data_IF_345570430711
#
_entry.id   IF_345570430711
#
_cell.length_a   1.000
_cell.length_b   1.000
_cell.length_c   1.000
_cell.angle_alpha   90.00
_cell.angle_beta   90.00
_cell.angle_gamma   90.00
#
_symmetry.space_group_name_H-M   'P 1'
#
loop_
_entity.id
_entity.type
_entity.pdbx_description
1 polymer ?
#
# COMPACT_ATOMS: atom_id res chain seq x y z
N UNK A 1 -13.53 12.82 23.31
CA UNK A 1 -13.93 11.66 23.53
C UNK A 1 -12.71 10.92 24.39
N UNK A 2 -11.74 9.75 25.08
CA UNK A 2 -10.91 9.46 25.27
C UNK A 2 -10.17 9.11 24.85
N UNK A 3 -8.92 8.88 24.52
CA UNK A 3 -7.97 8.21 23.92
C UNK A 3 -8.53 6.94 23.63
N UNK A 4 -8.40 6.02 22.31
CA UNK A 4 -8.11 4.17 22.90
C UNK A 4 -8.32 3.57 23.94
N UNK A 5 -9.35 2.84 24.72
CA UNK A 5 -9.10 2.08 26.22
C UNK A 5 -7.92 0.86 25.41
N UNK A 6 -7.94 0.48 24.63
CA UNK A 6 -7.00 -0.53 23.80
C UNK A 6 -5.59 -0.54 23.51
N UNK A 7 -4.79 -0.85 24.81
CA UNK A 7 -3.49 -0.67 24.63
C UNK A 7 -3.29 -1.52 23.55
N UNK A 8 -2.64 -1.14 22.60
CA UNK A 8 -1.97 -1.23 20.99
C UNK A 8 -0.94 -2.52 21.16
N UNK A 9 -1.07 -4.02 20.88
CA UNK A 9 -0.23 -4.80 20.98
C UNK A 9 1.03 -4.71 20.47
N UNK A 10 0.89 -4.03 19.12
CA UNK A 10 2.29 -4.04 18.21
C UNK A 10 2.64 -2.30 17.99
N UNK A 11 2.36 -1.41 18.51
CA UNK A 11 2.17 -0.35 18.55
C UNK A 11 3.63 0.50 19.73
N UNK A 12 4.50 1.11 19.91
CA UNK A 12 4.84 1.17 20.89
C UNK A 12 4.27 2.36 21.82
N UNK A 13 3.49 3.36 20.99
CA UNK A 13 2.87 3.95 21.64
C UNK A 13 1.63 4.33 21.28
N UNK A 14 0.25 4.34 21.57
CA UNK A 14 -1.12 4.17 21.21
C UNK A 14 -1.81 5.19 20.89
N UNK A 15 -0.99 6.60 21.29
CA UNK A 15 -1.37 7.92 20.50
C UNK A 15 -0.50 8.57 19.69
N UNK A 16 0.51 7.70 19.11
CA UNK A 16 1.28 8.42 18.33
C UNK A 16 0.82 7.85 16.37
N UNK A 17 0.38 8.59 15.41
CA UNK A 17 0.61 8.71 14.23
C UNK A 17 1.57 9.39 13.20
N UNK A 18 1.91 8.11 12.34
CA UNK A 18 3.04 8.61 11.42
C UNK A 18 2.25 8.71 10.48
N UNK A 19 2.36 10.02 9.71
CA UNK A 19 1.51 10.42 8.68
C UNK A 19 2.15 10.54 7.16
N UNK A 20 1.84 10.24 6.15
CA UNK A 20 2.14 10.22 5.13
C UNK A 20 1.57 10.68 3.99
N UNK A 21 1.81 11.24 3.32
CA UNK A 21 0.57 12.07 1.91
C UNK A 21 1.48 12.00 0.64
N UNK A 22 0.89 11.18 -0.11
CA UNK A 22 1.39 10.81 -1.65
C UNK A 22 0.34 10.96 -2.50
N UNK A 23 0.65 12.50 -3.15
CA UNK A 23 -0.22 12.45 -4.36
C UNK A 23 0.64 11.58 -5.76
N UNK A 24 -0.52 10.66 -5.85
CA UNK A 24 0.06 9.10 -6.99
C UNK A 24 -1.23 8.78 -8.20
N UNK A 25 -1.09 9.24 -8.90
CA UNK A 25 -2.31 8.46 -9.99
C UNK A 25 -1.46 7.46 -11.48
N UNK A 26 0.00 6.91 -11.51
CA UNK A 26 0.65 6.55 -12.03
C UNK A 26 0.62 5.14 -12.11
N UNK A 27 -0.28 4.84 -11.40
CA UNK A 27 -0.68 3.25 -11.63
C UNK A 27 -1.57 2.81 -12.42
N UNK A 28 -2.60 3.76 -12.72
CA UNK A 28 -3.64 3.48 -13.44
C UNK A 28 -3.55 5.29 -14.69
N UNK A 29 -4.66 4.72 -15.16
CA UNK A 29 -4.74 5.76 -16.96
C UNK A 29 -5.33 7.06 -16.36
N UNK A 30 -6.55 7.54 -15.51
CA UNK A 30 -6.80 8.77 -14.84
C UNK A 30 -7.10 9.67 -14.21
N UNK A 31 -6.11 10.94 -14.38
CA UNK A 31 -5.51 12.24 -13.43
C UNK A 31 -6.50 11.81 -12.18
N UNK A 32 -6.59 12.64 -10.69
CA UNK A 32 -7.34 12.94 -9.93
C UNK A 32 -6.82 12.38 -9.22
N UNK A 33 -6.31 11.15 -8.74
CA UNK A 33 -6.39 10.29 -7.55
C UNK A 33 -5.20 11.22 -6.61
N UNK A 34 -4.43 11.49 -6.88
CA UNK A 34 -3.29 12.31 -7.10
C UNK A 34 -3.94 13.65 -6.12
N UNK A 35 -4.98 13.94 -6.47
CA UNK A 35 -5.45 15.39 -5.48
C UNK A 35 -6.01 15.12 -4.55
N UNK A 36 -6.29 13.90 -3.71
CA UNK A 36 -6.73 13.10 -2.70
C UNK A 36 -6.70 13.40 -1.59
N UNK A 37 -4.84 13.38 -1.42
CA UNK A 37 -4.46 13.75 0.34
C UNK A 37 -4.35 15.14 0.07
N UNK A 38 -4.44 16.11 -0.34
CA UNK A 38 -4.39 17.26 -0.11
C UNK A 38 -5.96 17.93 0.21
N UNK A 39 -7.19 17.25 -0.69
CA UNK A 39 -8.29 17.41 -0.03
C UNK A 39 -8.87 17.09 0.89
N UNK A 40 -8.37 16.00 1.45
CA UNK A 40 -8.57 15.36 2.64
C UNK A 40 -7.86 15.75 3.62
N UNK A 41 -6.68 16.42 3.72
CA UNK A 41 -6.10 17.03 4.57
C UNK A 41 -6.79 18.91 4.68
N UNK A 42 -7.14 19.15 3.74
CA UNK A 42 -7.72 20.46 3.86
C UNK A 42 -9.22 20.14 4.09
N UNK A 43 -10.40 18.93 3.89
CA UNK A 43 -11.08 18.95 5.09
C UNK A 43 -11.27 18.80 6.46
N UNK A 44 -10.00 19.07 6.98
CA UNK A 44 -9.81 19.19 8.37
C UNK A 44 -9.67 17.46 9.24
N UNK A 45 -9.15 16.55 8.47
CA UNK A 45 -8.42 15.00 8.43
C UNK A 45 -7.38 15.41 9.86
N UNK A 46 -6.38 16.26 9.75
CA UNK A 46 -5.25 15.76 10.31
C UNK A 46 -5.66 16.75 11.64
N UNK A 47 -6.66 17.90 11.56
CA UNK A 47 -7.43 18.76 12.69
C UNK A 47 -8.21 17.81 14.10
N UNK A 48 -8.98 17.05 12.58
CA UNK A 48 -9.34 16.03 13.72
C UNK A 48 -8.91 14.96 14.55
N UNK A 49 -7.76 14.45 13.77
CA UNK A 49 -6.84 13.71 14.58
C UNK A 49 -6.09 14.18 15.69
N UNK A 50 -5.85 15.31 15.71
CA UNK A 50 -5.16 15.96 16.62
C UNK A 50 -6.26 16.61 17.53
N UNK A 51 -7.09 16.86 17.49
CA UNK A 51 -8.01 17.93 17.97
C UNK A 51 -9.61 17.10 19.01
N UNK A 52 -9.54 16.41 18.09
CA UNK A 52 -11.42 15.24 18.78
C UNK A 52 -10.30 14.10 19.31
N UNK A 53 -9.86 13.41 18.64
CA UNK A 53 -9.01 11.98 18.89
C UNK A 53 -7.71 11.98 19.98
N UNK A 54 -7.18 13.67 19.82
CA UNK A 54 -6.04 13.33 20.71
C UNK A 54 -4.93 12.72 20.63
N UNK A 55 -4.46 12.17 19.33
CA UNK A 55 -3.38 11.47 18.57
C UNK A 55 -2.39 12.75 18.39
N UNK A 56 -0.93 12.11 18.55
CA UNK A 56 0.20 12.76 18.22
C UNK A 56 0.58 12.64 16.90
N UNK A 57 0.09 13.71 16.19
CA UNK A 57 0.42 13.25 14.70
C UNK A 57 1.46 13.71 14.17
N UNK A 58 2.65 12.78 13.55
CA UNK A 58 4.12 12.92 13.31
C UNK A 58 3.52 13.12 11.14
N UNK A 59 3.43 14.49 10.77
CA UNK A 59 3.19 14.37 9.67
C UNK A 59 4.17 15.91 9.14
N UNK A 60 4.93 15.69 7.80
CA UNK A 60 6.31 16.36 7.43
C UNK A 60 5.29 18.14 6.83
N UNK A 61 4.24 18.08 6.28
CA UNK A 61 3.51 19.07 5.99
C UNK A 61 3.10 18.94 5.03
N UNK A 62 3.70 17.90 4.35
CA UNK A 62 3.80 17.77 2.84
C UNK A 62 2.78 16.60 2.01
N UNK A 63 2.52 17.12 0.94
CA UNK A 63 1.84 16.07 -0.21
C UNK A 63 3.02 15.44 -1.32
N UNK A 64 3.46 14.31 -0.92
CA UNK A 64 4.11 14.06 -1.82
C UNK A 64 4.55 13.48 -3.19
N UNK A 65 4.71 14.20 -4.19
CA UNK A 65 4.49 13.67 -5.54
C UNK A 65 5.71 13.34 -6.01
N UNK A 66 6.45 12.98 -5.68
CA UNK A 66 8.00 12.93 -5.92
C UNK A 66 8.11 12.57 -7.53
N UNK A 67 7.90 14.06 -8.20
CA UNK A 67 8.26 14.21 -9.33
C UNK A 67 9.50 14.02 -10.04
N UNK A 68 10.42 14.40 -9.12
CA UNK A 68 12.18 14.64 -9.06
C UNK A 68 12.57 13.16 -9.16
N UNK A 69 11.73 11.81 -8.98
CA UNK A 69 12.38 10.58 -9.37
C UNK A 69 11.90 10.03 -10.14
N UNK A 70 10.88 10.12 -10.71
CA UNK A 70 10.29 9.77 -12.34
C UNK A 70 11.04 9.88 -13.46
N UNK A 71 11.53 8.60 -13.83
CA UNK A 71 12.09 8.93 -15.26
C UNK A 71 11.46 9.45 -16.06
N UNK A 72 11.98 10.03 -16.89
CA UNK A 72 11.31 11.14 -18.13
C UNK A 72 10.84 10.14 -19.34
N UNK A 73 11.41 8.72 -19.28
CA UNK A 73 11.10 7.93 -20.13
C UNK A 73 10.70 6.78 -19.49
N UNK A 74 9.42 5.56 -19.87
CA UNK A 74 9.32 4.72 -18.50
C UNK A 74 8.37 3.71 -19.89
N UNK A 75 9.58 3.23 -21.12
CA UNK A 75 8.93 1.75 -21.74
C UNK A 75 7.82 0.47 -20.74
N UNK A 76 7.12 0.10 -21.43
CA UNK A 76 6.41 -0.80 -20.96
C UNK A 76 7.22 -2.46 -20.85
N UNK A 77 7.22 -2.67 -19.45
CA UNK A 77 8.23 -4.03 -19.20
C UNK A 77 6.90 -5.08 -18.49
N UNK A 78 7.14 -6.23 -19.29
CA UNK A 78 6.26 -7.71 -18.89
C UNK A 78 4.56 -7.03 -19.27
N UNK A 79 4.31 -6.05 -19.65
CA UNK A 79 2.83 -5.40 -19.98
C UNK A 79 2.27 -4.48 -18.64
N UNK A 80 3.40 -4.13 -17.99
CA UNK A 80 2.93 -3.32 -16.91
C UNK A 80 3.22 -1.75 -17.91
N UNK A 81 2.35 -0.72 -17.33
CA UNK A 81 2.11 0.49 -18.69
C UNK A 81 3.13 1.56 -16.87
N UNK A 82 4.68 2.34 -17.32
CA UNK A 82 4.89 3.31 -16.53
C UNK A 82 4.96 2.27 -15.25
N UNK A 83 6.20 1.12 -15.38
CA UNK A 83 6.54 0.46 -13.95
C UNK A 83 7.53 1.11 -13.67
N UNK A 84 8.71 1.94 -14.27
CA UNK A 84 9.53 2.46 -13.84
C UNK A 84 9.32 3.88 -12.32
N UNK A 85 8.53 4.53 -13.24
CA UNK A 85 7.46 5.50 -12.07
C UNK A 85 6.94 5.03 -10.96
N UNK A 86 5.83 3.80 -11.40
CA UNK A 86 5.22 3.70 -9.93
C UNK A 86 6.49 2.91 -9.22
N UNK A 87 7.49 2.09 -9.88
CA UNK A 87 8.76 1.55 -8.68
C UNK A 87 9.13 2.86 -7.79
N UNK A 88 9.86 3.85 -8.28
CA UNK A 88 10.69 4.71 -7.57
C UNK A 88 9.54 5.82 -6.83
N UNK A 89 8.14 5.71 -7.32
CA UNK A 89 7.44 5.88 -6.34
C UNK A 89 7.36 5.54 -4.77
N UNK A 90 6.95 3.96 -5.14
CA UNK A 90 6.26 3.28 -4.57
C UNK A 90 7.90 2.75 -3.23
N UNK A 91 9.24 2.80 -3.91
CA UNK A 91 10.34 2.56 -2.97
C UNK A 91 10.29 3.75 -2.23
N UNK A 92 10.65 4.60 -2.71
CA UNK A 92 10.44 5.96 -2.04
C UNK A 92 9.45 5.57 -0.56
N UNK A 93 8.09 5.76 -1.10
CA UNK A 93 6.94 5.74 -0.29
C UNK A 93 7.38 4.48 0.62
N UNK A 94 8.02 3.38 0.72
CA UNK A 94 8.29 2.17 1.27
C UNK A 94 9.46 3.08 2.21
N UNK A 95 10.34 3.76 2.13
CA UNK A 95 11.32 4.15 2.82
C UNK A 95 11.23 5.21 3.97
N UNK A 96 9.66 6.09 3.74
CA UNK A 96 9.31 6.79 4.60
C UNK A 96 8.49 6.35 5.35
N UNK A 97 7.40 4.74 4.83
CA UNK A 97 6.53 4.36 5.76
C UNK A 97 7.17 3.73 6.90
N UNK A 98 8.57 2.64 6.69
CA UNK A 98 9.52 2.18 7.04
C UNK A 98 10.00 3.28 8.44
N UNK A 99 10.15 4.18 8.05
CA UNK A 99 10.64 4.96 8.77
C UNK A 99 9.78 5.28 10.11
N UNK A 100 8.61 5.47 10.13
CA UNK A 100 7.36 5.90 10.83
C UNK A 100 7.36 4.98 11.40
N UNK A 101 7.14 3.27 10.76
CA UNK A 101 6.77 2.03 11.65
C UNK A 101 7.94 1.73 12.34
N UNK A 102 9.14 1.56 12.00
CA UNK A 102 10.59 1.46 13.05
C UNK A 102 10.53 1.79 14.25
N UNK A 103 9.82 3.09 14.26
CA UNK A 103 9.28 3.39 15.68
C UNK A 103 8.04 3.42 16.73
N UNK A 104 7.54 2.65 15.66
CA UNK A 104 6.22 1.69 16.67
C UNK A 104 5.17 2.50 16.24
N UNK A 105 4.94 3.28 15.71
CA UNK A 105 3.87 4.75 15.41
C UNK A 105 2.69 3.72 14.32
N UNK A 106 1.63 3.81 14.69
CA UNK A 106 0.39 3.94 13.90
C UNK A 106 0.49 4.50 12.52
N UNK A 107 1.17 4.18 11.04
CA UNK A 107 1.20 4.71 10.01
C UNK A 107 0.18 4.92 8.95
N UNK A 108 -0.27 6.04 9.26
CA UNK A 108 -1.56 6.50 8.29
C UNK A 108 -1.13 6.90 6.71
N UNK A 109 -1.23 6.44 5.76
CA UNK A 109 -0.88 6.76 4.52
C UNK A 109 -2.18 7.39 3.46
N UNK A 110 -2.17 8.68 3.43
CA UNK A 110 -3.28 9.28 2.51
C UNK A 110 -2.59 8.92 0.96
N UNK A 111 -3.55 8.59 0.25
CA UNK A 111 -2.65 7.91 -1.14
C UNK A 111 -3.39 8.89 -2.33
N UNK A 112 -2.97 8.58 -3.20
CA UNK A 112 -4.27 8.03 -4.46
C UNK A 112 -4.05 7.07 -4.59
N UNK A 113 -3.79 6.32 -5.99
CA UNK A 113 -4.02 4.90 -6.54
C UNK A 113 -3.60 3.58 -5.88
N UNK A 114 -3.91 2.75 -5.61
CA UNK A 114 -3.76 1.46 -4.80
C UNK A 114 -2.42 0.89 -5.13
N UNK A 115 -1.85 1.49 -6.19
CA UNK A 115 -0.45 0.67 -6.32
C UNK A 115 0.69 1.19 -4.92
N UNK A 116 0.34 2.38 -4.80
CA UNK A 116 1.21 2.71 -3.66
C UNK A 116 1.33 1.89 -2.42
N UNK A 117 0.07 1.14 -2.49
CA UNK A 117 0.31 -0.20 -1.35
C UNK A 117 1.49 -0.72 -1.29
N UNK A 118 1.57 -1.34 -3.16
CA UNK A 118 3.84 -1.57 -2.70
C UNK A 118 4.20 -1.40 -1.95
N UNK A 119 4.38 0.27 -1.94
CA UNK A 119 5.19 1.20 -0.58
C UNK A 119 5.01 0.90 0.55
N UNK A 120 3.83 1.31 1.00
CA UNK A 120 3.26 1.09 2.61
C UNK A 120 3.13 -0.51 2.84
N UNK A 121 3.00 -1.14 2.44
CA UNK A 121 2.67 -2.66 3.07
C UNK A 121 4.31 -3.10 3.23
N UNK A 122 4.93 -3.08 2.38
CA UNK A 122 6.64 -3.35 2.14
C UNK A 122 7.71 -2.24 2.97
N UNK A 123 6.89 -0.99 3.43
CA UNK A 123 7.70 -0.63 4.44
C UNK A 123 7.40 -1.19 6.14
N UNK A 124 5.88 -1.43 6.23
CA UNK A 124 5.29 -1.79 7.35
C UNK A 124 6.21 -3.27 7.83
N UNK A 125 5.99 -3.91 6.58
CA UNK A 125 6.26 -5.24 6.67
C UNK A 125 7.55 -5.88 7.28
N UNK A 126 8.76 -4.84 6.90
CA UNK A 126 10.10 -4.83 7.04
C UNK A 126 9.89 -4.66 8.31
N UNK A 127 9.56 -3.37 8.66
CA UNK A 127 9.74 -2.79 10.45
C UNK A 127 9.10 -3.57 11.29
N UNK A 128 8.22 -4.22 10.83
CA UNK A 128 7.21 -5.23 11.81
C UNK A 128 8.00 -6.30 11.97
N UNK A 129 8.80 -7.10 10.85
CA UNK A 129 9.39 -7.82 11.00
C UNK A 129 10.89 -7.67 11.81
N UNK A 130 11.55 -6.54 11.93
CA UNK A 130 12.77 -5.79 12.88
C UNK A 130 12.52 -5.74 13.85
N UNK A 131 11.19 -5.20 14.49
CA UNK A 131 10.90 -4.63 15.70
C UNK A 131 10.21 -6.15 16.72
N UNK A 132 9.46 -6.97 15.85
CA UNK A 132 8.96 -8.02 16.76
C UNK A 132 9.09 -9.20 16.35
N UNK A 133 9.74 -9.65 15.26
CA UNK A 133 10.07 -10.99 14.56
C UNK A 133 9.41 -12.05 14.17
N UNK A 134 8.17 -11.42 13.42
CA UNK A 134 7.11 -11.63 12.80
C UNK A 134 6.78 -10.88 11.53
N UNK A 135 5.81 -11.70 10.86
CA UNK A 135 5.27 -10.64 9.77
C UNK A 135 3.90 -10.50 10.47
N UNK A 136 3.49 -9.34 9.89
CA UNK A 136 1.95 -8.74 9.65
C UNK A 136 0.83 -9.48 8.87
N UNK A 137 -0.34 -8.81 8.97
CA UNK A 137 -1.08 -9.74 8.33
C UNK A 137 -1.72 -8.43 7.66
N UNK A 138 -2.52 -8.65 6.34
CA UNK A 138 -2.99 -7.18 5.74
C UNK A 138 -4.83 -8.00 5.36
N UNK A 139 -5.58 -7.07 5.85
CA UNK A 139 -7.49 -6.72 5.44
C UNK A 139 -7.40 -5.98 4.68
N UNK A 140 -7.61 -7.06 3.13
CA UNK A 140 -7.83 -5.28 2.05
C UNK A 140 -9.27 -5.77 1.45
N UNK A 141 -9.65 -4.29 2.21
CA UNK A 141 -11.00 -3.88 1.93
C UNK A 141 -11.12 -3.13 0.46
N UNK A 142 -11.76 -4.13 -0.79
CA UNK A 142 -12.09 -3.16 -1.66
C UNK A 142 -12.78 -4.23 -2.79
N UNK A 143 -13.25 -3.64 -3.64
CA UNK A 143 -14.13 -4.30 -5.15
C UNK A 143 -13.13 -5.53 -5.75
N UNK A 144 -12.24 -4.98 -5.42
CA UNK A 144 -11.29 -5.73 -6.64
C UNK A 144 -10.02 -6.78 -5.82
N UNK A 145 -9.69 -7.57 -6.41
CA UNK A 145 -8.59 -8.58 -5.65
C UNK A 145 -7.26 -7.72 -5.65
N UNK A 146 -7.13 -7.04 -6.93
CA UNK A 146 -5.51 -5.85 -7.36
C UNK A 146 -4.42 -7.11 -6.86
N UNK A 147 -4.56 -8.43 -7.36
CA UNK A 147 -3.44 -9.62 -7.15
C UNK A 147 -3.28 -9.87 -8.16
N UNK A 148 -3.61 -9.27 -9.73
CA UNK A 148 -3.09 -9.63 -10.97
C UNK A 148 -1.45 -9.80 -10.97
N UNK A 149 -0.76 -10.33 -12.01
CA UNK A 149 0.95 -10.52 -12.06
C UNK A 149 0.44 -9.44 -13.36
N UNK A 150 1.93 -9.21 -13.84
CA UNK A 150 2.11 -8.76 -14.71
C UNK A 150 1.62 -9.49 -16.04
N UNK A 151 1.53 -10.55 -16.31
CA UNK A 151 1.59 -11.78 -17.74
C UNK A 151 -0.22 -11.77 -16.93
N UNK A 152 -1.15 -11.85 -15.78
CA UNK A 152 -2.36 -12.04 -16.32
C UNK A 152 -3.30 -10.84 -16.20
N UNK A 153 -2.57 -9.40 -16.50
CA UNK A 153 -3.79 -8.16 -15.94
C UNK A 153 -3.57 -8.12 -17.55
N UNK A 154 -5.05 -7.86 -18.23
CA UNK A 154 -5.53 -7.30 -19.10
C UNK A 154 -5.29 -5.91 -19.81
N UNK A 155 -5.07 -5.07 -18.46
CA UNK A 155 -4.96 -3.18 -18.49
C UNK A 155 -4.00 -3.24 -18.47
N UNK A 156 -2.60 -4.05 -18.00
CA UNK A 156 -1.50 -3.45 -17.78
C UNK A 156 -1.13 -2.26 -16.73
N UNK A 157 -2.25 -1.44 -15.71
CA UNK A 157 -2.49 -1.09 -15.39
C UNK A 157 -1.98 -1.34 -13.36
N UNK A 158 -0.77 -0.68 -12.67
CA UNK A 158 -0.06 -1.67 -11.83
C UNK A 158 -1.34 -1.15 -10.49
N UNK A 159 -2.01 -0.80 -10.73
CA UNK A 159 -3.33 -0.42 -9.36
C UNK A 159 -3.55 -1.84 -9.06
N UNK A 160 -4.01 -2.43 -9.93
CA UNK A 160 -4.64 -3.66 -10.46
C UNK A 160 -3.53 -4.67 -9.87
N UNK A 161 -2.11 -4.75 -9.55
CA UNK A 161 -1.75 -5.75 -9.58
C UNK A 161 -0.71 -5.57 -7.79
N UNK A 162 -0.86 -4.81 -7.11
CA UNK A 162 -0.05 -4.72 -5.74
C UNK A 162 0.39 -5.78 -4.92
N UNK A 163 -0.72 -6.55 -4.72
CA UNK A 163 -0.64 -7.43 -4.50
C UNK A 163 0.24 -9.25 -4.60
N UNK A 164 0.20 -9.10 -6.00
CA UNK A 164 0.95 -9.94 -6.17
C UNK A 164 2.28 -9.50 -6.02
N UNK A 165 2.90 -8.45 -6.55
CA UNK A 165 4.02 -8.14 -5.77
C UNK A 165 4.51 -8.21 -4.32
N UNK A 166 3.63 -8.06 -3.31
CA UNK A 166 3.81 -7.70 -1.93
C UNK A 166 3.85 -9.55 -1.88
N UNK A 167 3.04 -10.20 -2.39
CA UNK A 167 2.94 -11.46 -1.77
C UNK A 167 3.93 -12.52 -2.54
N UNK A 168 4.72 -12.03 -2.79
CA UNK A 168 5.81 -12.74 -4.53
C UNK A 168 5.41 -13.57 -5.25
N UNK A 169 3.73 -13.45 -5.76
CA UNK A 169 3.53 -14.30 -6.85
C UNK A 169 3.93 -13.57 -7.98
N UNK A 170 4.17 -12.24 -7.73
CA UNK A 170 4.79 -11.19 -9.04
C UNK A 170 6.23 -11.32 -8.24
N UNK A 171 7.61 -11.66 -9.30
CA UNK A 171 8.81 -11.34 -9.06
C UNK A 171 9.32 -10.73 -9.84
N UNK A 172 10.49 -9.39 -9.99
CA UNK A 172 11.38 -8.85 -11.30
C UNK A 172 12.86 -9.61 -10.60
N UNK A 173 13.60 -9.07 -11.50
CA UNK A 173 14.99 -9.56 -11.44
C UNK A 173 15.55 -8.23 -10.44
N UNK A 174 17.00 -8.49 -10.10
CA UNK A 174 17.08 -7.24 -9.51
C UNK A 174 17.62 -5.95 -10.24
N UNK A 175 17.57 -6.24 -11.46
CA UNK A 175 17.69 -4.66 -12.21
C UNK A 175 15.95 -4.23 -12.94
N UNK A 176 15.33 -5.09 -12.45
CA UNK A 176 14.15 -4.96 -13.30
C UNK A 176 13.33 -3.71 -12.38
N UNK A 177 12.32 -3.23 -12.75
CA UNK A 177 11.73 -1.98 -12.23
C UNK A 177 11.24 -2.49 -10.98
N UNK A 178 10.72 -3.75 -10.25
CA UNK A 178 10.24 -3.94 -8.90
C UNK A 178 11.51 -5.05 -8.27
N UNK A 179 12.53 -4.73 -8.68
CA UNK A 179 13.16 -5.94 -7.99
C UNK A 179 14.12 -5.48 -6.63
N UNK A 180 13.71 -3.83 -6.47
CA UNK A 180 14.10 -3.66 -4.83
C UNK A 180 13.75 -4.45 -4.18
N UNK A 181 12.21 -4.98 -4.54
CA UNK A 181 11.03 -5.22 -2.91
C UNK A 181 12.16 -6.87 -2.21
N UNK A 182 12.34 -6.66 -1.37
CA UNK A 182 12.96 -8.01 -0.76
C UNK A 182 11.95 -9.05 0.09
N UNK A 183 12.40 -10.47 0.63
CA UNK A 183 11.48 -11.23 1.17
C UNK A 183 11.03 -10.77 2.56
N UNK A 184 11.99 -9.87 2.93
CA UNK A 184 11.39 -9.51 4.86
C UNK A 184 10.66 -8.12 4.09
N UNK A 185 10.22 -7.45 2.90
CA UNK A 185 9.09 -6.57 2.58
C UNK A 185 8.07 -7.40 2.53
N UNK A 186 7.94 -8.36 1.68
CA UNK A 186 6.32 -8.87 1.85
C UNK A 186 5.73 -9.80 2.83
N UNK A 187 4.57 -10.13 2.21
CA UNK A 187 3.53 -10.52 2.91
C UNK A 187 3.30 -12.05 2.86
N UNK A 188 3.04 -13.01 3.71
CA UNK A 188 2.56 -14.49 3.61
C UNK A 188 0.70 -14.54 2.44
N UNK A 189 0.60 -14.82 1.69
CA UNK A 189 -0.74 -15.69 0.97
C UNK A 189 -1.74 -15.96 2.00
N UNK A 190 -1.32 -16.34 3.13
CA UNK A 190 -1.66 -17.02 4.40
C UNK A 190 -2.26 -15.90 5.20
N UNK A 191 -1.39 -15.02 5.39
CA UNK A 191 -2.16 -13.60 6.52
C UNK A 191 -2.59 -12.84 5.50
N UNK A 192 -3.47 -13.04 4.21
CA UNK A 192 -4.34 -12.26 3.63
C UNK A 192 -5.59 -12.64 3.65
N UNK A 193 -6.82 -11.56 3.86
CA UNK A 193 -8.21 -11.28 3.62
C UNK A 193 -8.83 -10.67 2.77
N UNK A 194 -9.63 -10.53 2.34
CA UNK A 194 -10.32 -9.70 1.26
C UNK A 194 -12.06 -9.43 2.00
N UNK A 195 -11.99 -8.32 1.77
CA UNK A 195 -14.03 -7.88 2.27
C UNK A 195 -14.15 -7.21 1.58
N UNK A 196 -15.19 -7.64 0.92
CA UNK A 196 -15.90 -6.37 -0.05
C UNK A 196 -15.84 -6.62 -1.66
N UNK A 197 -15.10 -8.11 -2.18
CA UNK A 197 -15.16 -8.44 -3.33
C UNK A 197 -16.62 -8.66 -3.96
N UNK A 198 -16.32 -7.64 -5.12
CA UNK A 198 -17.50 -7.74 -6.17
C UNK A 198 -17.23 -7.70 -7.64
N UNK A 199 -15.88 -7.08 -8.12
CA UNK A 199 -15.28 -7.13 -9.43
C UNK A 199 -14.22 -7.85 -9.66
N UNK A 200 -14.16 -8.95 -9.73
CA UNK A 200 -12.38 -9.53 -9.92
C UNK A 200 -11.94 -10.43 -11.47
N UNK A 201 -10.86 -10.37 -11.76
CA UNK A 201 -10.67 -11.02 -13.03
C UNK A 201 -10.74 -12.23 -13.40
N UNK A 202 -10.66 -13.17 -14.18
CA UNK A 202 -10.63 -14.27 -14.12
C UNK A 202 -8.82 -14.88 -13.47
N UNK A 203 -7.71 -14.50 -14.02
CA UNK A 203 -6.97 -14.66 -13.46
C UNK A 203 -6.84 -14.32 -12.29
N UNK A 204 -7.34 -13.28 -11.73
CA UNK A 204 -7.14 -12.76 -9.66
C UNK A 204 -8.11 -14.29 -9.26
N UNK A 205 -9.16 -14.52 -9.84
CA UNK A 205 -10.02 -15.98 -9.30
C UNK A 205 -9.06 -16.51 -8.97
N UNK A 206 -8.66 -17.14 -10.15
CA UNK A 206 -7.75 -18.62 -10.57
C UNK A 206 -7.16 -18.56 -8.90
N UNK A 207 -5.77 -17.14 -8.95
CA UNK A 207 -4.59 -17.01 -8.18
C UNK A 207 -5.74 -16.88 -6.34
N UNK A 208 -6.50 -16.56 -6.50
CA UNK A 208 -7.28 -16.64 -4.65
C UNK A 208 -7.27 -18.04 -4.46
N UNK A 209 -7.98 -19.15 -5.52
CA UNK A 209 -8.64 -20.17 -5.18
C UNK A 209 -7.13 -20.84 -5.09
N UNK A 210 -6.25 -21.28 -5.74
CA UNK A 210 -4.97 -22.07 -6.27
C UNK A 210 -4.27 -21.75 -4.45
N UNK A 211 -4.27 -20.26 -4.30
CA UNK A 211 -3.78 -20.22 -2.94
C UNK A 211 -4.26 -20.45 -1.73
N UNK A 212 -5.84 -20.07 -1.82
CA UNK A 212 -6.60 -20.48 -0.70
C UNK A 212 -6.45 -19.35 0.12
N UNK A 213 -6.70 -18.06 -1.02
CA UNK A 213 -7.06 -16.87 0.11
C UNK A 213 -8.18 -16.48 0.48
N UNK A 214 -8.33 -16.01 1.90
CA UNK A 214 -9.72 -16.07 2.47
C UNK A 214 -10.16 -14.69 1.68
N UNK A 215 -11.51 -15.23 0.76
CA UNK A 215 -11.77 -13.75 0.51
C UNK A 215 -13.48 -13.69 0.60
N UNK A 216 -14.01 -12.41 1.15
CA UNK A 216 -15.40 -12.39 1.89
C UNK A 216 -16.16 -11.19 0.45
N UNK A 217 -16.92 -11.68 0.14
CA UNK A 217 -17.27 -11.22 -1.35
C UNK A 217 -18.47 -10.71 -0.66
N UNK A 218 -19.00 -10.02 -1.64
CA UNK A 218 -20.39 -8.79 -1.38
C UNK A 218 -21.41 -9.72 -1.11
N UNK A 219 -21.83 -11.20 -1.84
CA UNK A 219 -22.52 -11.90 -1.31
C UNK A 219 -22.49 -12.32 0.18
N UNK A 220 -20.99 -12.57 0.92
CA UNK A 220 -20.89 -13.01 1.94
C UNK A 220 -21.28 -12.08 3.29
N UNK A 221 -21.40 -10.65 2.93
CA UNK A 221 -21.54 -9.15 4.01
C UNK A 221 -23.02 -9.30 3.57
#
# INVERSE_FOLDING_TARGET
MDAPTLQPKFLANGNDIGMVAVGFSGGQCKPGTDAAPMALIESGLVDQLKGDLKYNVHYDGQVHAYGDIIPQEDPDHRQMKKPRAVSAVTQKLSQQVYEHAKEGRFVLTLGGDHSIAIGTISGTAKAIRERMGREMAVIWVDAHADINTPETSDSGNIHGMPVSFLTGLASDKPDAPFGWIKDDQKVSVKKLVYIGLRDVDRGEKKILRDHGIKAFSMHDV
#
